data_IF_603901431237
#
_entry.id   IF_603901431237
#
_cell.length_a   1.000
_cell.length_b   1.000
_cell.length_c   1.000
_cell.angle_alpha   90.00
_cell.angle_beta   90.00
_cell.angle_gamma   90.00
#
_symmetry.space_group_name_H-M   'P 1'
#
loop_
_entity.id
_entity.type
_entity.pdbx_description
1 polymer ?
#
# COMPACT_ATOMS: atom_id res chain seq x y z
N UNK A 1 -5.73 5.81 8.74
CA UNK A 1 -4.69 4.46 8.53
C UNK A 1 -2.79 5.04 7.70
N UNK A 2 -2.25 4.60 8.38
CA UNK A 2 -0.62 4.63 7.70
C UNK A 2 0.16 4.08 6.58
N UNK A 3 0.34 4.33 5.94
CA UNK A 3 1.10 3.85 5.25
C UNK A 3 2.74 3.35 5.95
N UNK A 4 3.29 1.84 5.92
CA UNK A 4 4.40 1.44 6.96
C UNK A 4 5.28 1.97 6.47
N UNK A 5 5.23 2.13 5.12
CA UNK A 5 6.76 2.71 4.02
C UNK A 5 6.77 4.40 4.14
N UNK A 6 5.84 5.14 4.15
CA UNK A 6 6.03 6.24 4.38
C UNK A 6 5.75 7.23 5.21
N UNK A 7 4.47 6.53 6.62
CA UNK A 7 3.78 6.84 7.53
C UNK A 7 2.68 8.02 6.84
N UNK A 8 2.60 8.42 5.56
CA UNK A 8 1.48 9.45 5.03
C UNK A 8 0.16 8.46 5.01
N UNK A 9 -1.03 8.81 4.63
CA UNK A 9 -2.46 7.92 4.78
C UNK A 9 -2.05 6.93 3.74
N UNK A 10 -2.80 5.67 3.70
CA UNK A 10 -2.96 4.60 2.72
C UNK A 10 -3.87 4.74 2.32
N UNK A 11 -4.94 5.79 1.94
CA UNK A 11 -5.72 5.79 1.61
C UNK A 11 -7.11 4.00 1.16
N UNK A 12 -6.68 3.59 2.25
CA UNK A 12 -7.84 2.25 2.30
C UNK A 12 -9.33 2.58 2.96
N UNK A 13 -10.07 2.16 2.06
CA UNK A 13 -11.58 2.08 1.66
C UNK A 13 -11.60 0.95 2.71
N UNK A 14 -11.42 0.02 2.85
CA UNK A 14 -12.07 -1.21 4.43
C UNK A 14 -11.71 -0.24 5.42
N UNK A 15 -10.39 0.41 6.12
CA UNK A 15 -10.39 0.93 6.98
C UNK A 15 -11.06 2.33 7.27
N UNK A 16 -11.38 3.01 6.15
CA UNK A 16 -12.53 3.71 6.34
C UNK A 16 -14.19 3.44 6.10
N UNK A 17 -14.52 2.12 6.52
CA UNK A 17 -15.72 2.05 6.62
C UNK A 17 -16.71 1.94 4.98
N UNK A 18 -15.52 2.00 4.08
CA UNK A 18 -16.31 2.16 2.26
C UNK A 18 -16.14 0.81 2.02
N UNK A 19 -16.69 0.42 0.82
CA UNK A 19 -16.87 -0.63 0.27
C UNK A 19 -15.27 -0.85 0.05
N UNK A 20 -14.74 -2.22 -0.03
CA UNK A 20 -13.17 -2.67 -0.75
C UNK A 20 -13.28 -2.35 -1.92
N UNK A 21 -14.48 -2.82 -3.11
CA UNK A 21 -14.03 -2.82 -4.35
C UNK A 21 -13.53 -0.73 -4.77
N UNK A 22 -14.11 0.05 -4.16
CA UNK A 22 -13.58 1.56 -4.16
C UNK A 22 -12.19 1.77 -3.74
N UNK A 23 -11.30 0.82 -3.13
CA UNK A 23 -10.29 0.62 -2.83
C UNK A 23 -9.30 1.16 -4.03
N UNK A 24 -8.29 2.17 -4.16
CA UNK A 24 -7.45 2.10 -5.25
C UNK A 24 -6.14 0.76 -5.61
N UNK A 25 -6.29 0.16 -4.54
CA UNK A 25 -5.52 -1.11 -4.31
C UNK A 25 -6.11 -2.08 -4.92
N UNK A 26 -7.49 -1.88 -5.38
CA UNK A 26 -8.07 -3.52 -6.19
C UNK A 26 -7.86 -3.53 -7.20
N UNK A 27 -8.12 -1.99 -8.05
CA UNK A 27 -7.54 -1.96 -9.54
C UNK A 27 -6.37 -1.96 -9.75
N UNK A 28 -5.17 -2.06 -8.83
CA UNK A 28 -3.84 -1.23 -9.11
C UNK A 28 -3.22 -2.35 -9.32
N UNK A 29 -2.03 -2.59 -10.12
CA UNK A 29 -0.70 -3.00 -10.61
C UNK A 29 0.06 -2.34 -9.39
N UNK A 30 0.60 -3.84 -8.23
CA UNK A 30 2.01 -2.61 -7.47
C UNK A 30 3.21 -3.69 -7.95
N UNK A 31 4.13 -2.37 -7.59
CA UNK A 31 5.58 -3.23 -8.07
C UNK A 31 5.87 -4.33 -6.86
N UNK A 32 6.57 -5.62 -7.61
CA UNK A 32 6.95 -6.75 -6.47
C UNK A 32 8.03 -6.17 -5.50
N UNK A 33 8.37 -5.26 -6.20
CA UNK A 33 10.21 -4.69 -5.13
C UNK A 33 9.20 -3.37 -4.29
N UNK A 34 7.95 -2.86 -4.57
CA UNK A 34 7.21 -2.36 -3.23
C UNK A 34 7.03 -3.12 -1.85
N UNK A 35 6.05 -4.05 -2.73
CA UNK A 35 5.73 -5.45 -1.96
C UNK A 35 6.86 -6.05 -0.61
N UNK A 36 7.72 -6.14 -1.57
CA UNK A 36 9.12 -7.22 -0.71
C UNK A 36 9.57 -5.87 -0.17
N UNK A 37 9.02 -4.69 -0.31
CA UNK A 37 9.77 -4.02 1.26
C UNK A 37 8.68 -3.31 2.48
N UNK A 38 7.81 -4.09 2.26
CA UNK A 38 7.18 -4.09 3.36
C UNK A 38 7.52 -5.21 4.80
N UNK A 39 7.57 -4.13 5.82
CA UNK A 39 7.68 -4.88 6.71
C UNK A 39 7.04 -6.39 7.52
N UNK A 40 7.48 -7.03 7.72
CA UNK A 40 6.96 -8.37 8.22
C UNK A 40 5.69 -8.17 9.44
N UNK A 41 6.03 -7.52 10.02
CA UNK A 41 4.97 -7.25 10.82
C UNK A 41 3.60 -6.56 10.51
N UNK A 42 3.57 -5.67 9.19
CA UNK A 42 2.51 -4.96 8.39
C UNK A 42 2.22 -5.76 6.98
N UNK A 43 2.82 -6.85 6.73
CA UNK A 43 2.14 -7.46 5.67
C UNK A 43 1.06 -8.28 5.73
N UNK A 44 0.27 -8.36 4.60
CA UNK A 44 -1.47 -8.70 4.59
C UNK A 44 -2.18 -8.14 5.81
N UNK A 45 -1.59 -6.73 7.02
CA UNK A 45 -2.61 -6.46 7.72
C UNK A 45 -2.31 -4.83 7.31
N UNK A 46 -1.29 -4.43 7.06
CA UNK A 46 -1.47 -2.53 6.49
C UNK A 46 -1.48 -2.64 5.15
N UNK A 47 -2.28 -1.69 4.46
CA UNK A 47 -2.23 -1.48 3.37
C UNK A 47 -0.95 -0.31 3.14
N UNK A 48 -0.07 -0.10 1.99
CA UNK A 48 0.71 0.39 1.68
C UNK A 48 -0.06 1.65 0.58
N UNK A 49 0.17 3.02 0.31
CA UNK A 49 -0.11 3.97 -0.31
C UNK A 49 0.30 3.98 -1.86
N UNK A 50 -0.75 4.37 -2.83
CA UNK A 50 -0.49 4.43 -4.07
C UNK A 50 1.34 4.60 -4.76
N UNK A 51 1.73 5.90 -3.62
CA UNK A 51 2.83 5.90 -4.13
C UNK A 51 4.03 5.48 -3.79
N UNK A 52 4.13 4.36 -3.14
CA UNK A 52 4.63 3.38 -2.39
C UNK A 52 4.51 2.34 -3.08
N UNK A 53 3.65 2.03 -3.82
CA UNK A 53 2.84 0.58 -4.59
C UNK A 53 3.51 0.89 -5.80
N UNK A 54 3.66 2.13 -6.37
CA UNK A 54 4.35 2.10 -8.02
C UNK A 54 6.28 2.18 -7.61
N UNK A 55 6.57 2.25 -6.08
CA UNK A 55 8.34 2.57 -6.25
C UNK A 55 8.85 1.07 -6.85
N UNK A 56 9.33 1.02 -8.04
CA UNK A 56 10.53 -0.16 -8.11
C UNK A 56 11.59 -0.11 -7.29
N UNK A 57 12.57 -0.55 -6.64
CA UNK A 57 13.72 -0.66 -6.28
C UNK A 57 15.11 -0.30 -7.14
N UNK A 58 14.91 0.56 -8.26
CA UNK A 58 15.52 1.30 -8.94
C UNK A 58 15.54 2.60 -8.62
N UNK A 59 17.10 3.20 -8.32
CA UNK A 59 17.45 4.35 -8.10
C UNK A 59 17.06 5.51 -6.58
N UNK A 60 17.86 5.70 -5.87
CA UNK A 60 19.72 6.17 -6.22
C UNK A 60 20.67 5.29 -5.37
#
# INVERSE_FOLDING_TARGET
MKCPLCGKSNDCAVAAGRDPDSCWCMTATMSSSALASIPPEAQGKICICAQCASRDRSEG
#
